data_IF_574222847534
#
_entry.id   IF_574222847534
#
_cell.length_a   1.000
_cell.length_b   1.000
_cell.length_c   1.000
_cell.angle_alpha   90.00
_cell.angle_beta   90.00
_cell.angle_gamma   90.00
#
_symmetry.space_group_name_H-M   'P 1'
#
loop_
_entity.id
_entity.type
_entity.pdbx_description
1 polymer ?
#
# COMPACT_ATOMS: atom_id res chain seq x y z
N UNK A 1 -40.52 11.97 -17.26
CA UNK A 1 -40.50 10.33 -17.20
C UNK A 1 -39.32 9.94 -16.92
N UNK A 2 -39.19 9.14 -16.33
CA UNK A 2 -38.66 8.66 -14.27
C UNK A 2 -37.56 7.74 -14.68
N UNK A 3 -36.43 7.92 -13.71
CA UNK A 3 -35.53 7.06 -13.23
C UNK A 3 -33.85 7.69 -13.72
N UNK A 4 -33.08 7.62 -12.52
CA UNK A 4 -32.83 7.27 -10.76
C UNK A 4 -31.96 8.51 -10.47
N UNK A 5 -31.94 8.91 -9.39
CA UNK A 5 -31.28 9.68 -8.81
C UNK A 5 -29.98 9.47 -7.97
N UNK A 6 -28.86 10.04 -7.54
CA UNK A 6 -28.67 11.67 -7.12
C UNK A 6 -27.35 11.76 -7.18
N UNK A 7 -27.38 13.23 -8.10
CA UNK A 7 -25.72 14.25 -7.26
C UNK A 7 -26.51 15.38 -6.35
N UNK A 8 -25.83 15.65 -5.27
CA UNK A 8 -24.16 16.17 -5.23
C UNK A 8 -23.91 15.50 -3.93
N UNK A 9 -22.79 15.15 -3.89
CA UNK A 9 -21.60 15.33 -3.60
C UNK A 9 -20.31 15.88 -4.02
N UNK A 10 -19.45 17.30 -3.18
CA UNK A 10 -18.74 17.92 -3.98
C UNK A 10 -19.16 19.26 -4.81
N UNK A 11 -18.04 20.23 -4.85
CA UNK A 11 -17.99 21.06 -5.80
C UNK A 11 -17.65 20.95 -7.24
N UNK A 12 -17.42 21.33 -7.85
CA UNK A 12 -16.89 20.67 -9.98
C UNK A 12 -17.18 21.94 -10.59
N UNK A 13 -15.57 21.98 -10.87
CA UNK A 13 -15.41 23.43 -11.59
C UNK A 13 -14.62 22.93 -12.91
N UNK A 14 -14.79 23.10 -14.30
CA UNK A 14 -14.47 22.23 -15.40
C UNK A 14 -13.89 21.16 -15.37
N UNK A 15 -14.86 20.56 -14.61
CA UNK A 15 -14.94 18.68 -14.62
C UNK A 15 -16.27 18.18 -14.37
N UNK A 16 -16.73 16.76 -15.14
CA UNK A 16 -18.15 16.62 -15.41
C UNK A 16 -17.32 14.95 -15.02
N UNK A 17 -18.21 14.94 -13.64
CA UNK A 17 -18.76 13.56 -13.13
C UNK A 17 -18.99 12.34 -14.31
N UNK A 18 -18.68 11.39 -15.13
CA UNK A 18 -18.49 10.48 -15.59
C UNK A 18 -19.26 8.67 -15.12
N UNK A 19 -19.00 8.63 -13.93
CA UNK A 19 -19.41 7.70 -13.23
C UNK A 19 -18.84 7.66 -12.02
N UNK A 20 -19.41 6.41 -10.77
CA UNK A 20 -18.78 6.80 -9.52
C UNK A 20 -19.38 5.21 -9.23
N UNK A 21 -18.61 5.14 -7.85
CA UNK A 21 -18.51 3.56 -7.16
C UNK A 21 -18.36 4.37 -5.72
N UNK A 22 -19.48 3.78 -4.85
CA UNK A 22 -19.23 4.20 -2.85
C UNK A 22 -18.49 2.92 -2.95
N UNK A 23 -17.31 3.40 -1.92
CA UNK A 23 -16.15 2.11 -1.25
C UNK A 23 -15.92 3.00 -0.09
N UNK A 24 -15.19 2.15 0.79
CA UNK A 24 -14.84 2.46 2.50
C UNK A 24 -13.95 3.76 1.92
N UNK A 25 -13.19 3.40 1.02
CA UNK A 25 -11.94 4.48 1.20
C UNK A 25 -10.99 4.85 1.66
N UNK A 26 -10.28 6.12 1.86
CA UNK A 26 -9.56 6.79 2.63
C UNK A 26 -8.19 6.04 2.25
N UNK A 27 -7.73 5.23 1.53
CA UNK A 27 -6.47 4.57 1.45
C UNK A 27 -5.98 5.46 -0.14
N UNK A 28 -4.35 4.50 -0.62
CA UNK A 28 -4.36 4.98 -1.96
C UNK A 28 -5.17 4.32 -3.00
N UNK A 29 -5.05 5.65 -4.73
CA UNK A 29 -5.80 4.54 -5.42
C UNK A 29 -4.73 4.65 -6.30
N UNK A 30 -4.48 3.31 -7.59
CA UNK A 30 -3.74 3.02 -8.78
C UNK A 30 -4.42 2.72 -9.68
N UNK A 31 -3.91 3.29 -11.17
CA UNK A 31 -5.10 2.76 -12.01
C UNK A 31 -4.03 2.28 -13.21
N UNK A 32 -4.46 0.90 -13.37
CA UNK A 32 -3.36 0.62 -14.53
C UNK A 32 -4.25 -0.20 -15.24
N UNK A 33 -4.28 0.07 -16.89
CA UNK A 33 -4.76 -1.33 -17.84
C UNK A 33 -6.11 -1.06 -17.92
N UNK A 34 -7.19 -0.30 -17.81
CA UNK A 34 -8.26 -0.13 -17.31
C UNK A 34 -8.85 -0.74 -16.23
N UNK A 35 -8.13 -0.70 -15.00
CA UNK A 35 -8.51 -1.58 -13.24
C UNK A 35 -8.11 -0.41 -12.89
N UNK A 36 -8.99 -0.11 -11.68
CA UNK A 36 -8.68 0.93 -10.17
C UNK A 36 -8.15 -0.61 -8.76
N UNK A 37 -7.90 0.18 -8.32
CA UNK A 37 -6.82 -0.69 -7.17
C UNK A 37 -6.84 0.47 -6.31
N UNK A 38 -8.11 -0.28 -5.08
CA UNK A 38 -8.22 1.07 -4.17
C UNK A 38 -7.89 0.59 -2.76
N UNK A 39 -7.01 0.83 -2.08
CA UNK A 39 -6.79 0.68 -0.47
C UNK A 39 -7.60 1.61 0.64
N UNK A 40 -8.46 0.54 1.73
CA UNK A 40 -9.25 1.48 2.62
C UNK A 40 -8.33 1.47 3.94
N UNK A 41 -9.01 1.96 4.80
CA UNK A 41 -8.02 2.23 5.96
C UNK A 41 -8.55 1.05 7.40
N UNK A 42 -9.87 1.29 7.19
CA UNK A 42 -10.30 0.46 8.31
C UNK A 42 -10.47 -1.28 8.08
N UNK A 43 -10.53 -2.06 8.90
CA UNK A 43 -10.54 -3.43 8.86
C UNK A 43 -12.21 -4.01 8.79
N UNK A 44 -12.97 -4.55 8.19
CA UNK A 44 -12.27 -5.56 6.97
C UNK A 44 -11.86 -5.34 6.04
N UNK A 45 -12.22 -4.14 5.63
CA UNK A 45 -11.71 -3.46 4.36
C UNK A 45 -10.20 -3.24 4.09
N UNK A 46 -9.84 -4.10 3.18
CA UNK A 46 -8.10 -3.63 3.08
C UNK A 46 -8.22 -3.80 1.47
N UNK A 47 -8.07 -4.32 0.50
CA UNK A 47 -8.12 -3.39 -0.82
C UNK A 47 -8.97 -3.53 -2.08
N UNK A 48 -9.30 -2.91 -2.56
CA UNK A 48 -10.69 -3.54 -3.70
C UNK A 48 -9.70 -3.29 -5.13
N UNK A 49 -10.45 -4.39 -6.41
CA UNK A 49 -9.82 -4.07 -7.24
C UNK A 49 -11.32 -4.29 -8.02
N UNK A 50 -11.12 -2.99 -9.27
CA UNK A 50 -12.27 -2.40 -9.44
C UNK A 50 -12.19 -2.51 -11.39
N UNK A 51 -12.97 -3.33 -12.21
CA UNK A 51 -12.96 -3.19 -13.51
C UNK A 51 -13.75 -1.18 -13.66
N UNK A 52 -12.68 -0.31 -14.75
CA UNK A 52 -12.81 0.47 -14.58
C UNK A 52 -12.59 0.92 -16.26
N UNK A 53 -13.03 -0.59 -17.37
CA UNK A 53 -12.84 -0.39 -18.71
C UNK A 53 -13.46 0.74 -19.68
N UNK A 54 -15.24 0.10 -19.12
CA UNK A 54 -15.93 1.45 -18.93
C UNK A 54 -16.57 2.69 -17.55
N UNK A 55 -15.75 3.75 -17.82
CA UNK A 55 -15.94 4.22 -16.94
C UNK A 55 -17.06 5.27 -16.33
N UNK A 56 -18.37 4.95 -17.29
CA UNK A 56 -19.47 5.07 -16.40
C UNK A 56 -20.34 4.18 -15.15
N UNK A 57 -19.73 2.69 -15.83
CA UNK A 57 -20.38 1.60 -15.13
C UNK A 57 -18.77 0.83 -14.64
N UNK A 58 -18.21 1.32 -13.60
CA UNK A 58 -17.10 0.52 -13.16
C UNK A 58 -17.71 -0.40 -12.01
N UNK A 59 -17.18 -1.74 -12.00
CA UNK A 59 -17.53 -2.98 -11.42
C UNK A 59 -16.08 -3.40 -10.67
N UNK A 60 -16.72 -3.69 -9.48
CA UNK A 60 -15.88 -4.65 -8.41
C UNK A 60 -15.43 -5.65 -8.40
N UNK A 61 -14.54 -6.21 -8.98
CA UNK A 61 -14.45 -7.76 -9.47
C UNK A 61 -13.59 -8.26 -8.39
N UNK A 62 -12.77 -7.99 -7.33
CA UNK A 62 -12.26 -8.09 -6.20
C UNK A 62 -12.46 -7.35 -4.81
N UNK A 63 -12.28 -7.89 -3.97
CA UNK A 63 -12.28 -7.12 -2.17
C UNK A 63 -11.46 -8.19 -1.46
N UNK A 64 -10.56 -7.37 -1.19
CA UNK A 64 -9.23 -8.49 -0.39
C UNK A 64 -9.30 -7.87 1.37
N UNK A 65 -9.93 -8.47 2.43
CA UNK A 65 -9.63 -8.23 3.44
C UNK A 65 -8.90 -8.52 4.36
N UNK A 66 -8.69 -7.68 5.56
CA UNK A 66 -7.28 -7.53 6.42
C UNK A 66 -8.17 -8.28 7.41
N UNK A 67 -7.70 -8.99 8.50
CA UNK A 67 -7.93 -9.19 10.04
C UNK A 67 -7.97 -7.73 10.78
N UNK A 68 -8.82 -7.35 11.94
CA UNK A 68 -8.99 -6.63 12.93
C UNK A 68 -7.24 -6.94 13.41
N UNK A 69 -7.29 -4.98 13.62
CA UNK A 69 -5.97 -4.76 14.27
C UNK A 69 -4.84 -5.19 12.99
N UNK A 70 -5.32 -4.97 11.81
CA UNK A 70 -3.95 -4.75 10.48
C UNK A 70 -4.94 -3.81 9.53
N UNK A 71 -4.69 -2.61 8.73
CA UNK A 71 -4.90 -2.44 7.61
C UNK A 71 -4.23 -2.33 6.51
N UNK A 72 -4.52 -2.37 4.89
CA UNK A 72 -3.63 -2.57 3.69
C UNK A 72 -3.98 -1.83 3.19
N UNK A 73 -4.02 -0.11 3.68
CA UNK A 73 -4.86 1.17 2.95
C UNK A 73 -3.65 1.74 2.09
N UNK A 74 -2.41 1.03 1.70
CA UNK A 74 -1.77 1.57 0.56
C UNK A 74 -1.81 0.08 -0.57
N UNK A 75 -1.47 0.83 -2.04
CA UNK A 75 -1.63 -0.15 -3.07
C UNK A 75 -0.34 0.03 -4.09
N UNK A 76 -0.01 -0.39 -4.92
CA UNK A 76 0.85 0.07 -5.90
C UNK A 76 0.71 -1.59 -6.76
N UNK A 77 1.07 -0.93 -8.03
CA UNK A 77 0.76 -2.10 -9.16
C UNK A 77 1.72 -1.82 -10.82
N UNK A 78 2.18 -3.35 -10.95
CA UNK A 78 2.67 -3.38 -12.33
C UNK A 78 2.46 -4.53 -13.04
N UNK A 79 1.81 -4.21 -14.44
CA UNK A 79 1.35 -5.65 -14.92
C UNK A 79 0.92 -6.61 -13.74
N UNK A 80 0.85 -7.58 -13.45
CA UNK A 80 0.56 -8.87 -12.57
C UNK A 80 0.80 -8.66 -11.76
N UNK A 81 1.42 -7.96 -11.37
CA UNK A 81 2.42 -8.25 -9.32
C UNK A 81 1.43 -6.76 -8.94
N UNK A 82 0.61 -6.79 -7.79
CA UNK A 82 0.61 -6.20 -6.72
C UNK A 82 0.75 -6.32 -5.72
N UNK A 83 1.54 -5.14 -4.83
CA UNK A 83 1.94 -4.52 -3.63
C UNK A 83 0.97 -4.22 -2.82
N UNK A 84 0.46 -4.86 -1.34
CA UNK A 84 -0.26 -4.30 -0.54
C UNK A 84 0.97 -3.55 0.49
N UNK A 85 0.67 -2.78 1.65
CA UNK A 85 1.11 -2.69 3.07
C UNK A 85 0.44 -3.73 3.58
N UNK A 86 0.98 -4.57 5.04
CA UNK A 86 0.13 -5.13 5.60
C UNK A 86 0.81 -4.76 7.11
N UNK A 87 0.11 -3.53 7.51
CA UNK A 87 0.50 -2.43 8.68
C UNK A 87 -0.32 -2.65 10.22
N UNK A 88 -0.21 -2.91 11.43
CA UNK A 88 -0.74 -2.73 12.52
C UNK A 88 -1.24 -1.54 12.96
N UNK A 89 -2.59 -1.43 12.92
CA UNK A 89 -3.97 -0.68 13.62
C UNK A 89 -4.00 -0.57 14.56
N UNK A 90 -4.55 0.03 15.11
CA UNK A 90 -4.96 0.57 16.49
C UNK A 90 -5.25 -0.78 17.22
N UNK A 91 -3.83 -1.66 17.45
CA UNK A 91 -3.93 -2.70 18.29
C UNK A 91 -2.96 -2.69 19.24
N UNK A 92 -3.11 -3.51 20.47
CA UNK A 92 -2.08 -3.66 21.48
C UNK A 92 -1.65 -4.60 21.04
N UNK A 93 -2.11 -5.84 20.05
CA UNK A 93 -2.21 -6.70 19.67
C UNK A 93 -0.37 -6.96 18.98
N UNK A 94 0.12 -8.02 18.69
CA UNK A 94 1.60 -8.31 17.86
C UNK A 94 1.47 -8.58 16.49
N UNK A 95 0.24 -8.57 16.15
CA UNK A 95 0.01 -9.26 14.42
C UNK A 95 1.71 -9.61 13.83
N UNK A 96 1.45 -10.23 12.49
CA UNK A 96 2.42 -10.13 11.95
C UNK A 96 1.93 -8.49 11.00
N UNK A 97 3.35 -8.54 10.72
CA UNK A 97 3.30 -6.78 9.49
C UNK A 97 4.46 -7.04 8.53
N UNK A 98 3.99 -5.84 7.40
CA UNK A 98 5.08 -6.22 6.76
C UNK A 98 4.41 -5.89 5.18
N UNK A 99 4.95 -6.15 4.12
CA UNK A 99 4.42 -6.05 2.72
C UNK A 99 3.99 -7.50 2.12
N UNK A 100 3.05 -7.43 1.30
CA UNK A 100 1.88 -8.21 0.64
C UNK A 100 2.30 -8.28 -0.54
N UNK A 101 2.67 -9.25 -1.11
CA UNK A 101 2.86 -9.37 -2.90
C UNK A 101 1.77 -10.36 -3.49
N UNK A 102 1.15 -9.72 -4.65
CA UNK A 102 -0.14 -10.65 -5.20
C UNK A 102 0.25 -11.17 -6.74
N UNK A 103 -0.05 -12.27 -7.05
CA UNK A 103 -0.47 -12.38 -8.98
C UNK A 103 -2.06 -11.71 -8.76
N UNK A 104 -1.82 -10.86 -9.50
CA UNK A 104 -3.27 -10.26 -10.15
C UNK A 104 -3.61 -10.59 -11.40
N UNK A 105 -2.63 -12.07 -12.50
CA UNK A 105 -3.24 -11.94 -13.85
C UNK A 105 -4.39 -12.50 -14.28
N UNK A 106 -5.19 -12.94 -12.75
CA UNK A 106 -6.96 -12.91 -12.55
C UNK A 106 -6.99 -11.54 -11.49
N UNK A 107 -7.46 -10.51 -11.90
CA UNK A 107 -7.96 -9.66 -11.50
C UNK A 107 -9.43 -9.74 -9.95
N UNK A 108 -9.98 -10.56 -10.63
CA UNK A 108 -10.99 -11.13 -9.75
C UNK A 108 -10.74 -11.97 -8.99
N UNK A 109 -9.52 -12.65 -9.09
CA UNK A 109 -9.16 -13.85 -8.12
C UNK A 109 -7.67 -13.72 -8.15
N UNK A 110 -7.51 -12.02 -7.29
CA UNK A 110 -5.74 -12.16 -6.97
C UNK A 110 -5.13 -13.05 -5.54
N UNK A 111 -4.08 -13.79 -6.22
CA UNK A 111 -3.61 -14.61 -5.19
C UNK A 111 -2.35 -14.15 -4.32
N UNK A 112 -2.00 -14.49 -3.25
CA UNK A 112 -1.13 -13.96 -2.57
C UNK A 112 0.29 -14.92 -2.74
N UNK A 113 0.95 -14.15 -3.22
CA UNK A 113 2.45 -14.89 -3.46
C UNK A 113 3.61 -15.25 -3.12
N UNK A 114 3.90 -13.50 -1.46
CA UNK A 114 4.69 -13.95 -0.74
C UNK A 114 4.25 -12.93 0.10
N UNK A 115 4.98 -13.02 1.35
CA UNK A 115 4.74 -12.23 2.45
C UNK A 115 6.09 -12.14 3.13
N UNK A 116 6.69 -10.62 2.72
CA UNK A 116 7.74 -9.81 3.44
C UNK A 116 7.69 -9.57 4.70
N UNK A 117 7.54 -10.09 5.54
CA UNK A 117 7.81 -9.73 7.33
C UNK A 117 8.76 -8.94 7.67
N UNK A 118 8.09 -7.82 8.27
CA UNK A 118 9.26 -7.00 9.08
C UNK A 118 8.59 -6.87 10.48
N UNK A 119 9.60 -6.30 11.12
CA UNK A 119 9.24 -5.82 12.46
C UNK A 119 8.36 -4.77 13.00
N UNK A 120 7.80 -4.54 14.08
CA UNK A 120 7.24 -3.46 14.23
C UNK A 120 5.58 -3.27 14.00
N UNK A 121 5.69 -1.96 13.31
CA UNK A 121 4.18 -1.40 13.02
C UNK A 121 4.14 -2.66 11.44
N UNK A 122 5.03 -2.93 10.37
CA UNK A 122 5.01 -3.33 9.68
C UNK A 122 6.07 -2.22 8.13
N UNK A 123 5.39 -2.26 7.45
CA UNK A 123 5.64 -1.47 6.24
C UNK A 123 4.56 -0.31 6.01
N UNK A 124 4.90 1.02 6.43
CA UNK A 124 3.76 1.86 6.01
C UNK A 124 3.36 2.61 4.53
N UNK A 125 4.37 2.75 3.92
CA UNK A 125 4.52 3.69 2.77
C UNK A 125 5.57 3.35 1.84
N UNK A 126 5.24 3.29 0.50
CA UNK A 126 6.15 2.35 -0.83
C UNK A 126 6.12 3.25 -1.89
N UNK A 127 6.77 3.01 -2.98
CA UNK A 127 6.67 2.77 -4.03
C UNK A 127 7.46 1.74 -4.77
N UNK A 128 6.87 1.31 -6.32
CA UNK A 128 6.94 -0.22 -6.76
C UNK A 128 7.43 0.76 -8.64
N UNK A 129 8.25 0.11 -8.85
CA UNK A 129 8.66 0.22 -10.68
C UNK A 129 8.55 -0.84 -11.70
N UNK A 130 8.17 -1.49 -10.57
CA UNK A 130 7.53 -3.01 -11.58
C UNK A 130 8.71 -4.04 -11.34
N UNK A 131 10.57 -3.18 -10.95
CA UNK A 131 10.92 -4.31 -10.57
C UNK A 131 11.65 -4.06 -8.81
N UNK A 132 11.33 -2.51 -8.26
CA UNK A 132 11.93 -2.68 -7.10
C UNK A 132 11.01 -1.98 -6.62
N UNK A 133 10.97 -2.30 -4.72
CA UNK A 133 9.78 -1.69 -4.05
C UNK A 133 10.69 -1.37 -2.78
N UNK A 134 10.30 0.43 -3.19
CA UNK A 134 11.27 1.23 -2.23
C UNK A 134 10.14 1.50 -0.70
N UNK A 135 10.28 0.74 0.10
CA UNK A 135 9.33 0.55 1.34
C UNK A 135 10.06 1.33 2.11
N UNK A 136 9.14 1.95 3.32
CA UNK A 136 9.82 2.26 4.76
C UNK A 136 8.61 1.23 5.38
N UNK A 137 9.57 0.52 6.00
CA UNK A 137 9.04 -0.66 6.90
C UNK A 137 9.84 -0.02 8.61
N UNK A 138 9.63 -0.40 9.64
CA UNK A 138 9.83 -0.88 10.91
C UNK A 138 10.49 -2.30 10.77
N UNK A 139 12.14 -1.82 11.35
CA UNK A 139 13.09 -3.36 11.32
C UNK A 139 12.98 -3.08 13.02
N UNK A 140 13.52 -4.57 13.55
CA UNK A 140 14.30 -4.81 14.60
C UNK A 140 15.64 -3.80 14.69
N UNK A 141 16.24 -3.56 16.10
CA UNK A 141 17.07 -2.35 16.10
C UNK A 141 17.19 -1.13 15.11
N UNK A 142 15.95 -0.65 15.10
CA UNK A 142 15.68 0.59 14.71
C UNK A 142 14.81 1.04 14.98
N UNK A 143 14.93 2.82 15.27
CA UNK A 143 13.95 3.66 15.65
C UNK A 143 13.11 4.51 14.46
N UNK A 144 11.90 4.25 14.52
CA UNK A 144 11.19 4.88 13.39
C UNK A 144 10.97 3.75 11.93
N UNK A 145 10.79 4.88 11.22
CA UNK A 145 10.57 4.13 9.73
C UNK A 145 12.01 4.21 8.81
N UNK A 146 12.73 3.33 8.36
CA UNK A 146 13.77 3.52 7.64
C UNK A 146 13.43 3.29 6.41
N UNK A 147 14.21 3.54 5.07
CA UNK A 147 14.43 3.54 3.82
C UNK A 147 14.97 1.66 3.83
N UNK A 148 14.36 1.50 2.58
CA UNK A 148 14.88 -0.33 1.96
C UNK A 148 13.76 0.05 1.18
N UNK A 149 15.11 -1.40 -0.05
CA UNK A 149 14.75 -1.39 -1.18
C UNK A 149 15.02 -3.04 -1.54
N UNK A 150 13.49 -3.43 -2.24
CA UNK A 150 13.33 -4.78 -2.17
C UNK A 150 13.93 -5.01 -3.68
N UNK A 151 14.56 -6.03 -4.30
CA UNK A 151 14.29 -6.53 -5.70
C UNK A 151 13.43 -7.69 -5.55
N UNK A 152 12.43 -7.36 -6.50
CA UNK A 152 11.23 -8.14 -7.23
C UNK A 152 11.36 -9.13 -8.22
N UNK A 153 12.76 -9.13 -8.66
CA UNK A 153 13.09 -10.19 -10.42
C UNK A 153 12.56 -11.25 -10.27
N UNK A 154 12.22 -12.01 -8.54
CA UNK A 154 11.17 -13.47 -8.52
C UNK A 154 9.81 -12.73 -7.43
N UNK A 155 8.69 -12.37 -7.81
CA UNK A 155 7.75 -11.95 -6.74
C UNK A 155 7.33 -12.79 -5.63
N UNK A 156 7.51 -13.91 -6.05
CA UNK A 156 7.45 -14.40 -5.09
C UNK A 156 8.54 -15.00 -3.96
N UNK A 157 9.44 -14.20 -4.07
CA UNK A 157 10.74 -14.14 -3.32
C UNK A 157 11.00 -12.89 -2.98
N UNK A 158 10.59 -12.19 -2.83
CA UNK A 158 11.43 -10.42 -2.83
C UNK A 158 12.74 -10.41 -1.83
N UNK A 159 13.60 -9.77 -2.48
CA UNK A 159 15.24 -9.61 -1.99
C UNK A 159 15.41 -8.57 -0.96
N UNK A 160 16.24 -7.75 0.07
CA UNK A 160 16.69 -7.05 0.02
C UNK A 160 18.31 -6.67 -0.41
N UNK A 161 17.62 -5.29 -1.29
CA UNK A 161 19.27 -4.78 -1.86
C UNK A 161 19.99 -3.83 -1.27
N UNK A 162 19.10 -3.33 -0.46
CA UNK A 162 19.69 -1.80 0.26
C UNK A 162 18.59 -2.14 1.54
N UNK A 163 19.52 -0.97 2.49
CA UNK A 163 18.92 -0.25 3.33
C UNK A 163 19.33 1.42 3.61
N UNK A 164 18.85 2.21 4.10
CA UNK A 164 19.57 3.98 4.27
C UNK A 164 18.50 4.08 5.10
N UNK A 165 19.45 4.75 6.61
CA UNK A 165 18.80 5.24 7.50
C UNK A 165 19.64 6.40 8.31
N UNK A 166 18.68 7.64 8.55
CA UNK A 166 18.91 8.73 8.76
C UNK A 166 20.16 8.94 10.42
N UNK A 167 21.09 9.09 10.83
CA UNK A 167 21.98 8.96 11.81
C UNK A 167 21.19 9.03 13.04
N UNK A 168 21.64 8.31 14.15
CA UNK A 168 20.65 8.33 14.95
C UNK A 168 19.63 7.20 15.15
N UNK A 169 19.00 6.55 13.69
CA UNK A 169 18.36 5.75 13.69
C UNK A 169 18.75 4.09 14.49
N UNK A 170 19.78 3.64 13.84
CA UNK A 170 20.30 2.25 14.66
C UNK A 170 20.36 1.92 15.74
N UNK A 171 20.07 2.00 16.42
CA UNK A 171 20.17 1.62 18.26
C UNK A 171 21.26 0.63 17.87
N UNK A 172 20.69 -0.73 17.74
CA UNK A 172 21.49 -1.82 17.58
C UNK A 172 22.73 -1.56 17.49
N UNK A 173 23.45 -0.84 16.52
CA UNK A 173 24.79 -0.62 16.14
C UNK A 173 25.48 0.56 17.02
N UNK A 174 24.86 0.78 18.20
CA UNK A 174 24.98 2.05 19.26
C UNK A 174 24.75 3.46 18.68
N UNK A 175 24.52 4.25 17.83
CA UNK A 175 23.78 5.71 17.70
C UNK A 175 22.56 5.65 18.72
N UNK A 176 22.88 6.82 19.31
CA UNK A 176 21.91 7.35 19.89
C UNK A 176 21.14 8.87 19.71
N UNK A 177 19.59 8.55 18.91
CA UNK A 177 18.94 9.88 18.59
C UNK A 177 19.44 11.10 19.39
N UNK A 178 19.11 11.96 18.68
CA UNK A 178 19.29 13.56 19.43
C UNK A 178 17.65 14.15 19.55
N UNK A 179 16.40 13.65 19.27
CA UNK A 179 14.91 13.60 19.38
C UNK A 179 14.21 12.60 20.29
N UNK A 180 12.96 12.44 20.15
CA UNK A 180 12.29 11.91 20.54
C UNK A 180 11.39 10.89 19.93
N UNK A 181 11.20 9.64 20.13
CA UNK A 181 10.49 8.65 19.65
C UNK A 181 10.71 8.56 18.14
N UNK A 182 9.65 8.88 17.72
CA UNK A 182 9.51 8.38 15.81
C UNK A 182 9.46 10.19 15.05
N UNK A 183 9.54 10.99 15.71
CA UNK A 183 10.03 12.27 15.13
C UNK A 183 10.62 12.32 13.66
N UNK A 184 12.16 11.89 13.93
CA UNK A 184 12.02 11.50 12.16
C UNK A 184 12.51 10.27 11.69
N UNK A 185 11.66 9.81 10.68
CA UNK A 185 11.71 8.73 10.07
C UNK A 185 11.60 9.04 8.60
N UNK A 186 11.81 7.82 7.38
CA UNK A 186 11.76 7.54 6.38
C UNK A 186 10.30 7.31 5.95
N UNK A 187 9.56 8.20 5.66
CA UNK A 187 8.16 8.02 5.22
C UNK A 187 7.05 7.52 4.07
N UNK A 188 8.08 7.66 2.51
CA UNK A 188 7.89 7.49 1.35
C UNK A 188 9.04 7.81 0.78
N UNK A 189 9.96 6.52 0.36
CA UNK A 189 11.21 6.71 -0.54
C UNK A 189 10.31 6.38 -1.93
N UNK A 190 10.59 7.48 -2.61
CA UNK A 190 10.13 7.81 -4.46
C UNK A 190 11.24 7.53 -5.22
N UNK A 191 11.73 6.96 -6.21
CA UNK A 191 12.67 6.79 -7.19
C UNK A 191 12.31 8.00 -7.93
N UNK A 192 13.68 8.62 -8.46
CA UNK A 192 13.63 9.90 -9.17
C UNK A 192 14.79 9.21 -10.79
N UNK A 193 14.37 9.06 -11.48
CA UNK A 193 14.92 8.61 -12.95
C UNK A 193 15.64 6.86 -12.48
N UNK A 194 16.69 7.19 -12.55
CA UNK A 194 17.49 6.42 -12.03
C UNK A 194 18.25 6.02 -10.54
N UNK A 195 17.78 7.03 -9.97
CA UNK A 195 17.97 7.39 -8.77
C UNK A 195 17.46 6.86 -7.33
#
# INVERSE_FOLDING_TARGET
MAANGKPPVGVSENIKQIGRTDLPGGGSVVVENGYAYVGHIDPPDGTSVIDVQDPKNPKVVAQLEVPEGIHSHKVRVSGDVMLINYERYKTKKEPQAGLKVFDISNKSKPREIAFYKTHGKGVHRFTFDGRYAYISPTLEGYVGNIAMILDLKNPEKPEEVCRWWMPGQWLAGGEKPTWHGTDHRCHHPIRRGDR
#
